data_IF_687741937625
#
_entry.id   IF_687741937625
#
_cell.length_a   1.000
_cell.length_b   1.000
_cell.length_c   1.000
_cell.angle_alpha   90.00
_cell.angle_beta   90.00
_cell.angle_gamma   90.00
#
_symmetry.space_group_name_H-M   'P 1'
#
loop_
_entity.id
_entity.type
_entity.pdbx_description
1 polymer ?
#
# COMPACT_ATOMS: atom_id res chain seq x y z
N UNK A 1 6.78 22.92 14.83
CA UNK A 1 6.08 23.61 13.81
C UNK A 1 6.31 23.07 12.44
N UNK A 2 7.83 22.11 12.09
CA UNK A 2 7.57 21.00 10.68
C UNK A 2 6.88 20.48 10.55
N UNK A 3 6.03 19.33 11.28
CA UNK A 3 5.29 18.52 11.19
C UNK A 3 3.61 18.80 10.65
N UNK A 4 3.46 19.73 11.69
CA UNK A 4 2.07 20.66 11.08
C UNK A 4 1.56 20.91 9.44
N UNK A 5 3.04 21.21 8.92
CA UNK A 5 2.79 21.76 7.49
C UNK A 5 2.75 20.40 6.26
N UNK A 6 3.04 19.32 6.90
CA UNK A 6 3.12 17.75 6.33
C UNK A 6 1.96 17.61 6.10
N UNK A 7 1.05 17.09 7.41
CA UNK A 7 -0.35 16.97 7.43
C UNK A 7 -0.87 17.53 6.76
N UNK A 8 -1.50 19.48 6.86
CA UNK A 8 -1.89 20.12 5.65
C UNK A 8 -1.47 19.62 4.29
N UNK A 9 -0.08 19.60 3.73
CA UNK A 9 -0.22 19.66 2.59
C UNK A 9 -0.65 17.97 2.03
N UNK A 10 -1.10 16.81 2.78
CA UNK A 10 -1.59 15.70 2.19
C UNK A 10 -2.84 15.44 2.13
N UNK A 11 -3.55 16.74 2.98
CA UNK A 11 -5.02 16.77 3.29
C UNK A 11 -5.75 17.75 2.01
N UNK A 12 -4.78 19.02 1.70
CA UNK A 12 -5.31 19.64 0.95
C UNK A 12 -5.25 19.34 -1.11
N UNK A 13 -4.43 18.17 -1.02
CA UNK A 13 -4.69 17.68 -2.02
C UNK A 13 -5.96 16.48 -2.21
N UNK A 14 -6.25 15.98 -1.31
CA UNK A 14 -7.36 15.09 -1.57
C UNK A 14 -9.00 16.11 -1.51
N UNK A 15 -8.70 17.42 -1.26
CA UNK A 15 -9.94 18.17 -1.28
C UNK A 15 -10.20 18.63 -2.93
N UNK A 16 -8.89 18.39 -3.84
CA UNK A 16 -9.10 19.38 -4.53
C UNK A 16 -9.17 18.21 -6.37
N UNK A 17 -9.86 16.93 -5.92
CA UNK A 17 -9.49 15.82 -6.76
C UNK A 17 -10.81 15.53 -7.29
N UNK A 18 -12.11 15.24 -6.46
CA UNK A 18 -13.23 14.59 -6.99
C UNK A 18 -14.37 15.54 -6.97
N UNK A 19 -14.22 16.84 -7.24
CA UNK A 19 -15.76 17.83 -7.87
C UNK A 19 -15.71 17.89 -9.44
N UNK A 20 -15.74 17.16 -9.71
CA UNK A 20 -16.56 17.37 -11.37
C UNK A 20 -17.93 18.71 -11.29
N UNK A 21 -18.07 19.89 -11.60
CA UNK A 21 -18.71 20.47 -11.16
C UNK A 21 -20.49 19.50 -11.68
N UNK A 22 -20.07 19.17 -12.67
CA UNK A 22 -21.62 18.27 -13.37
C UNK A 22 -21.94 17.12 -12.39
N UNK A 23 -20.72 16.70 -11.49
CA UNK A 23 -21.50 15.66 -10.70
C UNK A 23 -21.95 16.40 -9.87
N UNK A 24 -22.03 17.42 -8.63
CA UNK A 24 -22.89 18.18 -7.64
C UNK A 24 -23.63 18.70 -8.45
N UNK A 25 -24.23 18.83 -9.27
CA UNK A 25 -25.12 19.83 -10.42
C UNK A 25 -26.28 18.70 -10.50
N UNK A 26 -25.39 17.43 -10.68
CA UNK A 26 -26.62 16.43 -10.95
C UNK A 26 -26.70 15.91 -9.57
N UNK A 27 -26.28 15.86 -8.21
CA UNK A 27 -26.97 15.45 -6.89
C UNK A 27 -27.98 16.73 -6.71
N UNK A 28 -27.37 18.13 -7.08
CA UNK A 28 -28.50 19.42 -6.64
C UNK A 28 -29.66 19.05 -7.44
N UNK A 29 -29.69 18.44 -8.57
CA UNK A 29 -31.14 18.43 -9.84
C UNK A 29 -31.98 16.92 -8.67
N UNK A 30 -31.53 15.96 -8.55
CA UNK A 30 -32.25 15.27 -7.68
C UNK A 30 -32.57 15.74 -6.51
N UNK A 31 -31.71 16.03 -5.76
CA UNK A 31 -32.74 17.03 -4.29
C UNK A 31 -33.87 17.51 -4.86
N UNK A 32 -33.66 18.40 -5.38
CA UNK A 32 -34.96 19.35 -6.23
C UNK A 32 -36.12 18.48 -6.59
N UNK A 33 -35.72 17.88 -7.11
CA UNK A 33 -36.68 16.71 -7.88
C UNK A 33 -37.63 16.38 -6.49
N UNK A 34 -36.83 15.25 -5.41
CA UNK A 34 -37.67 14.73 -4.87
C UNK A 34 -37.80 15.75 -3.93
N UNK A 35 -37.31 16.69 -3.33
CA UNK A 35 -38.12 17.91 -2.68
C UNK A 35 -39.24 18.61 -2.67
N UNK A 36 -39.74 18.25 -4.66
CA UNK A 36 -40.37 18.77 -5.51
C UNK A 36 -42.24 17.67 -4.99
N UNK A 37 -41.60 16.49 -4.95
CA UNK A 37 -42.45 15.45 -4.79
C UNK A 37 -42.69 15.02 -3.35
N UNK A 38 -41.92 15.45 -2.58
CA UNK A 38 -42.62 15.52 -0.79
C UNK A 38 -43.71 17.00 -0.95
N UNK A 39 -43.21 17.90 -1.42
CA UNK A 39 -44.54 19.12 -1.69
C UNK A 39 -45.37 19.11 -2.14
N UNK A 40 -45.37 18.21 -3.11
CA UNK A 40 -46.66 17.61 -4.04
C UNK A 40 -47.49 16.66 -3.20
N UNK A 41 -47.22 15.76 -2.66
CA UNK A 41 -47.72 14.78 -1.72
C UNK A 41 -48.04 15.79 -0.35
N UNK A 42 -47.39 16.94 0.22
CA UNK A 42 -47.78 17.65 1.29
C UNK A 42 -49.32 18.68 0.51
N UNK A 43 -49.60 18.47 -0.46
CA UNK A 43 -50.66 19.56 -1.25
C UNK A 43 -49.91 20.78 -1.37
N UNK A 44 -48.76 21.22 -1.51
CA UNK A 44 -48.17 22.77 -1.45
C UNK A 44 -48.00 22.22 -3.13
N UNK A 45 -49.03 22.92 -4.09
CA UNK A 45 -48.67 21.93 -5.41
C UNK A 45 -47.82 23.67 -5.73
N UNK A 46 -48.10 24.44 -5.72
CA UNK A 46 -47.33 26.30 -6.04
C UNK A 46 -46.12 25.81 -5.97
N UNK A 47 -45.51 25.32 -4.53
CA UNK A 47 -44.21 25.28 -4.30
C UNK A 47 -43.09 24.44 -5.12
N UNK A 48 -44.10 23.42 -5.15
CA UNK A 48 -44.20 21.69 -6.23
C UNK A 48 -43.73 22.09 -7.52
N UNK A 49 -44.51 23.11 -8.25
CA UNK A 49 -44.28 23.23 -9.42
C UNK A 49 -43.13 24.04 -9.94
N UNK A 50 -42.75 25.09 -8.83
CA UNK A 50 -41.54 26.24 -9.18
C UNK A 50 -40.20 25.12 -8.88
N UNK A 51 -39.90 24.41 -7.66
CA UNK A 51 -39.13 23.47 -7.62
C UNK A 51 -38.76 22.31 -8.67
N UNK A 52 -40.06 21.94 -9.48
CA UNK A 52 -39.93 21.19 -10.74
C UNK A 52 -39.36 21.88 -11.69
N UNK A 53 -40.16 23.05 -11.90
CA UNK A 53 -39.78 23.87 -12.57
C UNK A 53 -37.63 23.82 -13.17
N UNK A 54 -37.26 24.35 -11.35
CA UNK A 54 -35.90 24.06 -11.47
C UNK A 54 -35.40 23.03 -11.74
N UNK A 55 -35.80 22.01 -11.43
CA UNK A 55 -35.41 20.51 -11.34
C UNK A 55 -35.20 20.39 -13.51
N UNK A 56 -36.15 21.12 -14.30
CA UNK A 56 -36.16 20.74 -15.72
C UNK A 56 -34.84 21.77 -16.18
N UNK A 57 -35.00 22.82 -15.67
CA UNK A 57 -33.43 23.74 -16.05
C UNK A 57 -32.20 23.16 -15.61
N UNK A 58 -32.06 22.48 -14.57
CA UNK A 58 -31.03 21.87 -14.07
C UNK A 58 -30.83 20.78 -15.28
N UNK A 59 -31.57 19.92 -15.12
CA UNK A 59 -31.86 18.73 -16.12
C UNK A 59 -31.47 18.50 -17.44
N UNK A 60 -32.23 20.26 -18.21
CA UNK A 60 -31.72 20.74 -19.35
C UNK A 60 -30.04 21.07 -19.56
N UNK A 61 -29.78 21.27 -18.53
CA UNK A 61 -27.91 21.96 -18.38
C UNK A 61 -27.28 21.03 -18.49
N UNK A 62 -27.61 19.57 -17.79
CA UNK A 62 -26.83 18.55 -17.39
C UNK A 62 -27.03 17.47 -18.74
N UNK A 63 -28.34 17.41 -19.73
CA UNK A 63 -28.40 16.37 -20.60
C UNK A 63 -27.15 16.74 -21.50
N UNK A 64 -26.43 15.89 -21.61
CA UNK A 64 -25.39 15.49 -23.03
C UNK A 64 -26.09 15.30 -24.39
N UNK A 65 -25.76 15.60 -25.36
CA UNK A 65 -25.95 15.66 -26.47
C UNK A 65 -25.88 14.13 -26.60
N UNK A 66 -26.22 13.37 -27.70
CA UNK A 66 -26.24 11.86 -27.72
C UNK A 66 -25.05 11.75 -28.81
N UNK A 67 -25.36 12.78 -30.49
CA UNK A 67 -24.40 12.88 -31.83
C UNK A 67 -22.80 13.32 -30.82
N UNK A 68 -23.09 14.31 -29.87
CA UNK A 68 -21.54 14.98 -29.53
C UNK A 68 -20.69 13.87 -28.61
N UNK A 69 -21.79 12.61 -27.83
CA UNK A 69 -21.21 11.78 -27.34
C UNK A 69 -20.83 10.34 -28.19
N UNK A 70 -21.54 10.28 -29.53
CA UNK A 70 -21.27 9.48 -30.41
C UNK A 70 -20.03 9.76 -31.29
N UNK A 71 -19.46 10.81 -31.38
CA UNK A 71 -18.07 11.63 -31.96
C UNK A 71 -17.25 11.47 -30.85
N UNK A 72 -17.25 11.83 -30.06
CA UNK A 72 -16.34 11.34 -28.88
C UNK A 72 -15.92 9.74 -28.69
N UNK A 73 -16.75 9.01 -28.91
CA UNK A 73 -16.67 7.49 -28.53
C UNK A 73 -16.65 7.24 -30.00
N UNK A 74 -16.48 7.66 -31.02
CA UNK A 74 -15.39 7.64 -32.64
C UNK A 74 -14.45 7.51 -32.44
N UNK A 75 -14.18 8.97 -31.65
CA UNK A 75 -12.55 9.18 -31.84
C UNK A 75 -11.62 8.43 -30.39
N UNK A 76 -12.77 7.23 -29.69
CA UNK A 76 -11.54 6.70 -29.04
C UNK A 76 -11.87 6.78 -27.65
N UNK A 77 -12.47 7.90 -27.05
CA UNK A 77 -13.18 7.97 -25.52
C UNK A 77 -14.01 6.53 -25.19
N UNK A 78 -14.20 6.32 -23.82
CA UNK A 78 -15.02 5.90 -22.91
C UNK A 78 -16.21 6.51 -22.91
N UNK A 79 -16.94 5.84 -23.16
CA UNK A 79 -18.62 6.59 -23.09
C UNK A 79 -18.87 7.59 -21.73
N UNK A 80 -18.31 6.75 -20.54
CA UNK A 80 -18.34 7.41 -19.67
C UNK A 80 -17.33 8.62 -19.19
N UNK A 81 -15.83 8.90 -19.52
CA UNK A 81 -15.12 9.68 -20.14
C UNK A 81 -15.84 10.41 -21.33
N UNK A 82 -16.30 10.42 -21.98
CA UNK A 82 -17.01 11.34 -22.86
C UNK A 82 -18.28 12.43 -22.29
N UNK A 83 -19.21 11.69 -21.38
CA UNK A 83 -20.27 12.04 -20.68
C UNK A 83 -20.05 13.23 -19.56
N UNK A 84 -18.33 12.48 -19.03
CA UNK A 84 -18.09 13.52 -17.69
C UNK A 84 -17.11 14.71 -18.48
N UNK A 85 -16.68 14.44 -19.73
CA UNK A 85 -15.51 16.23 -20.62
C UNK A 85 -17.10 16.73 -21.07
N UNK A 86 -18.06 16.13 -21.67
CA UNK A 86 -19.11 16.93 -22.17
C UNK A 86 -19.73 17.49 -21.25
N UNK A 87 -20.07 17.21 -19.54
CA UNK A 87 -20.88 17.76 -18.90
C UNK A 87 -19.62 18.92 -18.37
N UNK A 88 -18.23 18.46 -18.07
CA UNK A 88 -17.24 19.75 -17.86
C UNK A 88 -17.34 20.97 -18.91
N UNK A 89 -17.66 20.69 -20.07
CA UNK A 89 -17.55 21.67 -21.03
C UNK A 89 -18.79 22.15 -21.78
N UNK A 90 -19.95 21.93 -20.70
CA UNK A 90 -20.90 22.41 -21.28
C UNK A 90 -21.70 22.05 -22.31
N UNK A 91 -21.17 20.69 -23.05
CA UNK A 91 -22.11 20.34 -24.51
C UNK A 91 -20.90 20.41 -25.53
N UNK A 92 -19.57 21.53 -24.90
CA UNK A 92 -18.54 22.18 -26.53
C UNK A 92 -17.47 20.61 -26.38
N UNK A 93 -17.98 19.79 -27.63
CA UNK A 93 -16.95 19.34 -27.97
C UNK A 93 -15.27 19.32 -28.27
N UNK A 94 -15.22 20.61 -28.57
CA UNK A 94 -13.42 20.74 -28.70
C UNK A 94 -12.98 20.86 -26.87
N UNK A 95 -13.84 21.86 -26.07
CA UNK A 95 -13.32 21.83 -24.55
C UNK A 95 -13.50 20.63 -23.97
N UNK A 96 -14.24 19.61 -24.53
CA UNK A 96 -14.53 18.47 -23.73
C UNK A 96 -13.17 17.57 -24.52
N UNK A 97 -12.67 17.45 -25.59
CA UNK A 97 -11.52 16.50 -25.92
C UNK A 97 -10.23 17.28 -25.05
N UNK A 98 -9.62 18.83 -24.82
CA UNK A 98 -8.78 18.93 -24.08
C UNK A 98 -8.99 18.49 -22.81
N UNK A 99 -10.59 18.59 -21.96
CA UNK A 99 -10.40 18.12 -20.45
C UNK A 99 -10.51 17.18 -20.81
N UNK A 100 -10.39 15.78 -21.82
CA UNK A 100 -10.21 13.98 -21.06
C UNK A 100 -8.90 14.17 -21.40
N UNK A 101 -7.80 15.02 -22.54
CA UNK A 101 -6.68 14.31 -22.71
C UNK A 101 -5.71 14.91 -21.46
N UNK A 102 -6.22 16.08 -20.54
CA UNK A 102 -5.74 16.41 -19.88
C UNK A 102 -6.08 15.36 -18.26
N UNK A 103 -7.40 15.77 -18.52
CA UNK A 103 -7.43 14.62 -16.96
C UNK A 103 -7.00 13.14 -17.05
N UNK A 104 -6.90 12.55 -18.17
CA UNK A 104 -5.74 11.33 -18.92
C UNK A 104 -4.64 11.12 -18.45
N UNK A 105 -3.73 12.61 -18.71
CA UNK A 105 -2.54 13.03 -18.20
C UNK A 105 -2.12 12.84 -16.89
N UNK A 106 -2.93 13.84 -16.03
CA UNK A 106 -3.22 13.59 -14.46
C UNK A 106 -3.23 12.46 -13.97
N UNK A 107 -4.32 11.85 -14.48
CA UNK A 107 -4.40 10.79 -14.07
C UNK A 107 -3.34 9.52 -14.03
N UNK A 108 -2.62 9.69 -15.27
CA UNK A 108 -1.52 8.69 -15.47
C UNK A 108 -0.12 9.62 -14.96
N UNK A 109 -0.36 10.67 -15.28
CA UNK A 109 0.88 11.14 -13.75
C UNK A 109 1.24 10.88 -12.39
N UNK A 110 -0.54 11.18 -11.72
CA UNK A 110 -0.65 10.86 -10.20
C UNK A 110 -0.71 8.93 -10.31
N UNK A 111 -0.68 8.35 -10.90
CA UNK A 111 -0.66 7.16 -10.77
C UNK A 111 0.93 6.46 -10.83
N UNK A 112 1.95 7.33 -11.77
CA UNK A 112 3.36 6.75 -12.12
C UNK A 112 3.75 7.74 -10.13
N UNK A 113 3.21 8.88 -10.10
CA UNK A 113 4.14 9.17 -8.48
C UNK A 113 3.66 8.34 -7.52
N UNK A 114 2.42 7.82 -7.47
CA UNK A 114 2.04 7.01 -6.08
C UNK A 114 2.86 5.32 -6.69
N UNK A 115 2.86 4.95 -7.78
CA UNK A 115 3.75 3.89 -7.65
C UNK A 115 5.16 4.08 -7.73
N UNK A 116 5.75 4.89 -7.41
CA UNK A 116 7.48 5.61 -7.33
C UNK A 116 7.39 5.52 -5.84
N UNK A 117 6.18 6.36 -4.71
CA UNK A 117 6.61 6.05 -3.86
C UNK A 117 6.15 4.91 -3.36
N UNK A 118 5.34 3.71 -3.62
CA UNK A 118 5.10 3.13 -3.29
C UNK A 118 5.92 2.36 -3.15
N UNK A 119 6.78 1.51 -4.41
CA UNK A 119 8.13 1.65 -4.67
C UNK A 119 9.08 1.78 -3.33
N UNK A 120 9.88 3.04 -2.92
CA UNK A 120 10.30 3.62 -2.19
C UNK A 120 9.91 3.21 -0.55
N UNK A 121 8.87 3.37 -0.51
CA UNK A 121 7.69 3.03 0.92
C UNK A 121 8.51 1.42 1.31
N UNK A 122 8.43 0.35 0.08
CA UNK A 122 8.96 -0.61 -0.24
C UNK A 122 10.30 -1.19 0.34
N UNK A 123 11.02 -0.43 -0.59
CA UNK A 123 12.25 -0.02 0.11
C UNK A 123 12.98 0.20 1.49
N UNK A 124 12.65 1.45 1.56
CA UNK A 124 12.34 1.50 3.44
C UNK A 124 12.19 0.79 4.51
N UNK A 125 11.67 -0.12 4.09
CA UNK A 125 10.85 -1.35 4.99
C UNK A 125 11.75 -2.29 5.15
N UNK A 126 12.61 -2.66 3.27
CA UNK A 126 13.67 -3.54 3.35
C UNK A 126 15.13 -3.20 4.42
N UNK A 127 15.62 -2.15 4.35
CA UNK A 127 16.35 -1.39 4.64
C UNK A 127 16.22 -1.03 6.32
N UNK A 128 14.93 -1.20 6.96
CA UNK A 128 14.74 -0.98 8.43
C UNK A 128 14.76 0.30 8.77
N UNK A 129 14.65 0.37 10.42
CA UNK A 129 14.43 1.39 11.04
C UNK A 129 15.78 1.86 11.90
N UNK A 130 16.23 3.49 11.58
CA UNK A 130 17.81 4.06 12.67
C UNK A 130 17.67 3.43 14.16
N UNK A 131 18.51 3.75 14.38
CA UNK A 131 19.07 3.72 16.14
C UNK A 131 17.92 4.37 17.19
N UNK A 132 17.43 5.44 16.67
CA UNK A 132 16.68 6.26 16.66
C UNK A 132 15.18 5.76 17.51
N UNK A 133 14.66 4.48 16.29
CA UNK A 133 13.49 4.19 16.66
C UNK A 133 12.58 4.80 15.43
N UNK A 134 12.24 6.44 15.25
CA UNK A 134 11.78 7.10 14.52
C UNK A 134 11.61 7.19 13.09
N UNK A 135 12.97 7.06 12.87
CA UNK A 135 13.23 7.30 11.41
C UNK A 135 13.80 6.46 10.58
N UNK A 136 12.82 5.70 9.36
CA UNK A 136 13.50 4.73 8.26
C UNK A 136 14.77 5.16 7.82
N UNK A 137 15.39 4.15 7.52
CA UNK A 137 16.75 4.77 6.54
C UNK A 137 16.32 4.41 5.33
N UNK A 138 17.17 5.76 4.59
CA UNK A 138 16.65 6.40 3.23
C UNK A 138 17.19 5.76 2.25
N UNK A 139 16.50 5.28 1.14
CA UNK A 139 17.14 4.25 0.08
C UNK A 139 18.30 5.39 -0.58
N UNK A 140 18.07 6.42 -0.89
CA UNK A 140 18.56 7.87 -1.59
C UNK A 140 19.99 7.34 -0.96
N UNK A 141 20.68 7.64 0.09
CA UNK A 141 21.42 7.62 1.30
C UNK A 141 21.99 6.39 0.81
N UNK A 142 21.51 5.09 0.96
CA UNK A 142 21.98 3.83 1.23
C UNK A 142 22.53 3.74 -0.13
N UNK A 143 21.87 4.09 -1.46
CA UNK A 143 22.19 4.05 -3.14
C UNK A 143 23.30 4.81 -2.65
N UNK A 144 23.95 6.01 -2.43
CA UNK A 144 24.89 6.64 -2.44
C UNK A 144 25.64 6.03 -1.63
N UNK A 145 25.95 5.04 -0.96
CA UNK A 145 26.91 4.95 0.10
C UNK A 145 27.34 3.58 -0.96
N UNK A 146 26.48 2.37 -1.82
CA UNK A 146 26.70 1.37 -2.49
C UNK A 146 27.37 1.76 -3.83
N UNK A 147 27.15 3.68 -4.43
CA UNK A 147 27.50 3.75 -5.42
C UNK A 147 29.11 3.95 -5.15
N UNK A 148 29.58 4.71 -3.50
CA UNK A 148 30.82 4.71 -3.26
C UNK A 148 31.89 3.43 -2.90
N UNK A 149 31.11 2.44 -3.03
CA UNK A 149 31.83 1.14 -3.09
C UNK A 149 31.90 0.17 -1.94
N UNK A 150 30.70 0.75 -1.32
CA UNK A 150 30.65 -0.23 0.30
C UNK A 150 29.48 -0.86 0.07
N UNK A 151 29.54 -2.26 0.60
CA UNK A 151 28.85 -3.02 0.80
C UNK A 151 27.45 -2.60 1.26
N UNK A 152 26.31 -3.62 1.02
CA UNK A 152 25.02 -2.93 1.05
C UNK A 152 25.13 -3.23 2.55
N UNK A 153 25.29 -4.01 3.47
CA UNK A 153 24.97 -4.74 4.89
C UNK A 153 25.44 -3.44 5.42
N UNK A 154 27.25 -3.38 5.08
CA UNK A 154 27.54 -2.39 6.13
C UNK A 154 27.11 -0.71 5.38
N UNK A 155 26.64 -0.73 4.33
CA UNK A 155 25.76 1.41 4.28
C UNK A 155 24.61 1.17 4.79
N UNK A 156 23.93 -0.23 5.42
CA UNK A 156 22.39 -0.47 5.62
C UNK A 156 22.66 -0.03 7.18
N UNK A 157 23.72 -0.84 7.87
CA UNK A 157 23.84 -0.36 9.28
C UNK A 157 24.47 0.64 9.88
N UNK A 158 25.59 1.35 8.72
CA UNK A 158 26.23 2.50 9.23
C UNK A 158 24.87 3.35 8.94
N UNK A 159 24.28 3.46 8.27
CA UNK A 159 22.90 4.18 8.22
C UNK A 159 22.02 4.52 9.25
N UNK A 160 21.93 2.94 9.87
CA UNK A 160 21.39 2.69 10.99
C UNK A 160 21.63 3.45 12.39
N UNK A 161 23.20 3.67 12.14
CA UNK A 161 23.46 4.16 13.29
C UNK A 161 23.60 5.29 13.59
N UNK A 162 24.30 6.13 12.10
CA UNK A 162 24.29 7.47 12.36
C UNK A 162 22.88 8.46 11.69
N UNK A 163 21.56 7.39 11.83
CA UNK A 163 20.15 8.11 11.63
C UNK A 163 20.06 8.98 10.25
N UNK A 164 20.37 8.12 9.14
CA UNK A 164 20.55 9.11 7.61
C UNK A 164 21.71 9.97 7.52
N UNK A 165 22.61 10.15 8.21
CA UNK A 165 23.35 11.11 7.86
C UNK A 165 25.23 10.40 6.95
N UNK A 166 25.14 10.72 5.63
CA UNK A 166 25.81 10.05 4.96
C UNK A 166 27.55 10.32 5.49
N UNK A 167 27.94 11.28 6.04
CA UNK A 167 28.98 12.17 6.21
C UNK A 167 29.63 11.51 7.80
N UNK A 168 28.22 10.96 8.60
CA UNK A 168 28.73 10.20 10.02
C UNK A 168 28.49 8.91 9.50
N UNK A 169 28.17 7.83 8.50
CA UNK A 169 28.03 6.90 8.27
C UNK A 169 29.23 6.51 7.19
N UNK A 170 29.96 7.20 6.84
CA UNK A 170 31.27 7.01 6.28
C UNK A 170 32.42 7.02 7.07
N UNK A 171 32.35 8.33 7.79
CA UNK A 171 33.10 8.11 9.42
C UNK A 171 33.36 7.28 10.13
N UNK A 172 31.98 6.09 10.34
CA UNK A 172 31.57 5.26 11.46
C UNK A 172 31.94 3.95 10.85
N UNK A 173 32.54 3.80 9.12
CA UNK A 173 32.72 2.91 8.60
C UNK A 173 34.04 2.89 8.21
N UNK A 174 35.13 3.85 8.34
CA UNK A 174 36.48 3.95 8.50
C UNK A 174 36.87 3.80 10.02
N UNK A 175 35.91 4.36 10.60
CA UNK A 175 36.45 4.46 11.93
C UNK A 175 36.43 3.12 12.68
N UNK A 176 35.14 2.47 12.78
CA UNK A 176 34.88 1.58 13.36
C UNK A 176 34.42 0.43 12.49
N UNK A 177 35.12 -0.43 11.60
CA UNK A 177 34.47 -1.70 10.60
C UNK A 177 34.05 -2.40 11.61
N UNK A 178 35.16 -2.95 12.90
CA UNK A 178 34.52 -4.25 13.59
C UNK A 178 32.76 -4.00 14.23
N UNK A 179 32.74 -3.24 14.54
CA UNK A 179 31.39 -2.94 15.39
C UNK A 179 30.38 -2.93 14.62
N UNK A 180 30.42 -2.96 13.02
CA UNK A 180 29.75 -2.51 11.99
C UNK A 180 29.50 -4.07 11.55
N UNK A 181 30.55 -5.03 11.46
CA UNK A 181 30.56 -6.20 11.40
C UNK A 181 30.06 -7.46 12.50
N UNK A 182 30.02 -6.61 13.36
CA UNK A 182 29.26 -7.50 14.41
C UNK A 182 27.78 -7.48 14.36
N UNK A 183 27.35 -6.18 14.30
CA UNK A 183 26.08 -5.56 14.15
C UNK A 183 25.53 -6.11 12.66
N UNK A 184 26.17 -6.91 11.94
CA UNK A 184 26.00 -7.48 10.78
C UNK A 184 25.77 -9.01 11.15
N UNK A 185 26.57 -9.78 11.55
CA UNK A 185 26.41 -10.95 12.26
C UNK A 185 25.30 -11.56 13.11
N UNK A 186 24.05 -10.79 14.27
CA UNK A 186 23.40 -11.03 15.01
C UNK A 186 22.21 -11.74 14.17
N UNK A 187 21.93 -11.67 12.51
CA UNK A 187 20.86 -12.00 12.19
C UNK A 187 21.52 -13.15 11.28
N UNK A 188 22.45 -14.02 11.35
CA UNK A 188 23.28 -14.87 10.85
C UNK A 188 22.36 -16.14 10.90
N UNK A 189 21.37 -16.61 9.86
CA UNK A 189 20.78 -18.04 10.30
C UNK A 189 21.81 -19.35 10.27
N UNK A 190 22.65 -19.88 11.23
CA UNK A 190 23.13 -20.85 10.90
C UNK A 190 22.83 -22.34 10.53
N UNK A 191 22.98 -22.74 9.24
CA UNK A 191 22.83 -23.87 8.75
C UNK A 191 22.82 -25.12 9.60
N UNK A 192 22.37 -25.87 10.02
CA UNK A 192 21.99 -26.96 10.25
C UNK A 192 23.34 -27.96 10.19
N UNK A 193 23.88 -27.97 9.04
CA UNK A 193 25.04 -28.77 8.60
C UNK A 193 26.19 -28.24 8.99
N UNK A 194 26.34 -27.48 9.25
CA UNK A 194 27.78 -26.10 9.73
C UNK A 194 27.92 -26.41 11.78
N UNK A 195 26.58 -26.66 11.84
CA UNK A 195 26.37 -26.77 13.16
C UNK A 195 26.96 -28.42 13.65
N UNK A 196 26.31 -29.44 12.95
CA UNK A 196 26.47 -30.30 12.64
C UNK A 196 28.00 -30.97 13.19
N UNK A 197 28.21 -30.09 11.66
CA UNK A 197 29.93 -30.57 11.76
C UNK A 197 31.06 -29.71 13.35
N UNK A 198 30.53 -28.61 13.94
CA UNK A 198 31.21 -28.42 14.95
C UNK A 198 30.95 -29.10 16.04
N UNK A 199 29.37 -29.97 16.05
CA UNK A 199 28.42 -31.44 17.41
C UNK A 199 29.53 -32.23 17.59
N UNK A 200 30.11 -32.84 15.86
CA UNK A 200 30.87 -33.59 15.73
C UNK A 200 31.84 -33.34 16.23
N UNK A 201 32.45 -32.41 16.44
CA UNK A 201 34.09 -32.29 17.32
C UNK A 201 33.75 -32.44 18.65
N UNK A 202 32.48 -32.79 19.43
CA UNK A 202 32.50 -32.49 20.70
C UNK A 202 32.04 -31.24 21.43
N UNK A 203 31.69 -30.22 20.21
CA UNK A 203 31.34 -28.91 21.29
C UNK A 203 29.63 -29.53 21.44
N UNK A 204 29.24 -28.38 22.66
CA UNK A 204 27.59 -28.03 23.25
C UNK A 204 26.81 -27.57 21.77
N UNK A 205 26.08 -27.71 21.35
CA UNK A 205 25.32 -27.24 20.20
C UNK A 205 24.67 -25.57 20.08
N UNK A 206 24.28 -25.10 21.76
CA UNK A 206 24.21 -23.97 22.08
C UNK A 206 25.26 -23.12 21.42
N UNK A 207 26.44 -23.50 22.33
CA UNK A 207 28.52 -22.90 22.09
C UNK A 207 28.64 -22.90 20.83
N UNK A 208 28.27 -23.91 20.04
CA UNK A 208 28.68 -24.46 18.89
C UNK A 208 27.96 -23.39 17.66
N UNK A 209 26.73 -23.00 18.34
CA UNK A 209 25.62 -21.67 17.57
C UNK A 209 26.06 -20.23 17.24
N UNK A 210 26.23 -20.34 18.51
CA UNK A 210 26.76 -18.57 19.08
C UNK A 210 28.10 -18.80 18.36
N UNK A 211 28.97 -19.46 18.89
CA UNK A 211 30.96 -19.32 17.88
C UNK A 211 30.36 -19.50 16.53
N UNK A 212 29.44 -20.05 16.02
CA UNK A 212 29.09 -20.03 14.45
C UNK A 212 28.47 -18.59 13.82
N UNK A 213 27.68 -18.19 14.46
CA UNK A 213 27.33 -17.27 14.39
C UNK A 213 28.13 -15.41 14.49
N UNK A 214 29.02 -15.50 15.32
CA UNK A 214 30.06 -15.13 15.60
C UNK A 214 30.66 -14.30 14.44
N UNK A 215 31.11 -16.07 13.64
CA UNK A 215 31.95 -15.92 12.65
C UNK A 215 31.51 -16.44 11.26
N UNK A 216 30.09 -15.78 11.58
CA UNK A 216 29.53 -15.47 10.20
C UNK A 216 29.56 -17.38 9.31
N UNK A 217 29.56 -18.56 9.87
CA UNK A 217 29.33 -19.53 9.35
C UNK A 217 30.49 -20.55 9.32
N UNK A 218 31.63 -19.87 9.36
CA UNK A 218 32.94 -20.49 9.31
C UNK A 218 33.21 -21.43 10.37
N UNK A 219 33.55 -22.62 10.08
CA UNK A 219 33.66 -23.72 10.87
C UNK A 219 34.41 -23.86 11.87
N UNK A 220 36.02 -23.42 10.55
CA UNK A 220 37.31 -24.08 11.09
C UNK A 220 37.68 -22.79 12.34
N UNK A 221 37.05 -21.26 12.03
CA UNK A 221 37.25 -20.03 13.01
C UNK A 221 36.68 -20.33 14.00
N UNK A 222 35.13 -20.93 14.14
CA UNK A 222 34.37 -20.79 15.20
C UNK A 222 34.76 -22.06 15.88
N UNK A 223 35.09 -22.96 15.43
CA UNK A 223 36.41 -24.03 16.52
C UNK A 223 37.77 -23.52 17.25
N UNK A 224 38.71 -22.97 17.03
CA UNK A 224 39.29 -21.92 16.67
C UNK A 224 39.00 -21.71 17.95
N UNK A 225 38.08 -20.46 18.06
CA UNK A 225 37.59 -19.29 19.16
C UNK A 225 37.03 -20.23 20.02
N UNK A 226 36.21 -21.58 20.17
CA UNK A 226 35.82 -22.92 21.16
C UNK A 226 36.97 -23.41 21.55
N UNK A 227 37.49 -23.67 21.21
CA UNK A 227 39.40 -24.18 21.92
C UNK A 227 40.04 -23.04 22.41
N UNK A 228 39.97 -22.03 22.13
CA UNK A 228 41.00 -21.12 23.22
C UNK A 228 39.98 -20.64 24.19
N UNK A 229 38.51 -20.51 24.31
CA UNK A 229 37.78 -20.35 25.26
C UNK A 229 37.34 -21.75 26.07
N UNK A 230 37.87 -22.88 25.93
CA UNK A 230 37.64 -23.69 27.02
C UNK A 230 36.28 -24.36 26.74
N UNK A 231 35.63 -23.94 25.77
CA UNK A 231 33.88 -24.55 25.29
C UNK A 231 32.86 -23.51 25.73
N UNK A 232 33.56 -22.81 26.51
CA UNK A 232 32.48 -21.63 27.15
C UNK A 232 32.65 -20.08 26.30
N UNK A 233 32.14 -19.88 25.62
CA UNK A 233 32.19 -18.20 25.11
C UNK A 233 31.21 -17.53 26.18
N UNK A 234 32.04 -16.68 26.95
CA UNK A 234 31.32 -15.84 27.58
C UNK A 234 30.49 -14.82 26.88
N UNK A 235 29.38 -14.53 27.10
CA UNK A 235 28.40 -13.33 25.71
C UNK A 235 27.99 -12.62 27.33
N UNK A 236 28.92 -11.69 27.53
CA UNK A 236 28.57 -10.32 28.52
C UNK A 236 27.29 -9.67 28.10
N UNK A 237 25.75 -9.78 28.71
CA UNK A 237 24.57 -9.16 28.67
C UNK A 237 23.44 -9.73 27.79
N UNK A 238 22.76 -10.63 27.96
CA UNK A 238 21.61 -10.99 27.73
C UNK A 238 21.02 -10.43 29.55
N UNK A 239 19.89 -9.52 29.89
CA UNK A 239 19.21 -9.42 30.42
C UNK A 239 18.02 -10.00 30.06
N UNK A 240 17.26 -10.45 31.00
CA UNK A 240 16.02 -11.02 30.61
C UNK A 240 15.17 -9.48 30.46
N UNK A 241 14.19 -10.35 29.01
CA UNK A 241 13.22 -9.61 28.93
C UNK A 241 12.83 -10.52 27.94
N UNK A 242 11.70 -11.55 28.59
CA UNK A 242 10.60 -12.18 28.45
C UNK A 242 9.85 -11.68 26.80
N UNK A 243 9.94 -12.90 25.77
CA UNK A 243 8.97 -12.86 24.78
C UNK A 243 8.31 -14.11 24.24
N UNK A 244 7.57 -14.47 24.94
CA UNK A 244 6.47 -15.52 24.74
C UNK A 244 6.74 -15.92 23.23
N UNK A 245 7.14 -16.66 22.87
CA UNK A 245 6.10 -17.65 21.62
C UNK A 245 6.75 -18.70 20.81
N UNK A 246 7.26 -19.66 21.57
CA UNK A 246 6.29 -20.82 20.52
C UNK A 246 6.72 -22.17 21.56
N UNK A 247 5.69 -22.66 22.38
CA UNK A 247 5.32 -23.87 22.96
C UNK A 247 5.27 -24.91 21.67
N UNK A 248 5.82 -26.06 21.08
CA UNK A 248 5.57 -27.00 22.08
C UNK A 248 6.72 -27.99 21.83
N UNK A 249 6.61 -28.90 22.69
CA UNK A 249 7.96 -29.68 23.76
C UNK A 249 8.10 -31.07 22.99
N UNK A 250 9.09 -31.91 23.50
CA UNK A 250 9.05 -33.45 23.52
C UNK A 250 10.13 -33.77 24.68
N UNK A 251 9.85 -34.25 26.04
CA UNK A 251 10.33 -35.70 26.25
C UNK A 251 10.32 -36.06 27.60
N UNK A 252 9.36 -36.73 28.13
CA UNK A 252 9.07 -38.35 28.24
C UNK A 252 7.52 -38.17 29.47
N UNK A 253 7.34 -39.50 29.68
CA UNK A 253 7.40 -40.79 29.48
C UNK A 253 5.47 -41.44 28.99
N UNK A 254 5.17 -42.38 28.73
CA UNK A 254 4.78 -43.81 28.81
C UNK A 254 3.26 -43.78 27.71
N UNK A 255 3.98 -45.01 26.76
CA UNK A 255 3.16 -45.87 26.24
C UNK A 255 1.51 -46.24 25.54
N UNK A 256 2.06 -46.77 24.18
CA UNK A 256 0.34 -47.29 23.55
C UNK A 256 0.06 -45.52 22.72
N UNK A 257 -0.32 -45.72 21.71
CA UNK A 257 -0.45 -47.15 20.46
C UNK A 257 -0.13 -46.24 18.68
N UNK A 258 -0.08 -47.29 17.88
CA UNK A 258 0.06 -46.99 16.84
C UNK A 258 -0.39 -45.82 15.64
N UNK A 259 0.83 -45.07 14.81
CA UNK A 259 1.08 -45.26 13.07
C UNK A 259 0.59 -43.60 13.03
N UNK A 260 1.81 -42.98 12.95
CA UNK A 260 1.77 -42.56 11.74
C UNK A 260 3.99 -41.69 11.40
N UNK A 261 4.70 -42.24 10.85
CA UNK A 261 6.17 -41.83 10.65
C UNK A 261 5.71 -41.27 8.81
N UNK A 262 5.37 -40.28 8.46
CA UNK A 262 5.89 -39.98 7.36
C UNK A 262 5.48 -38.33 7.22
N UNK A 263 7.11 -37.68 6.21
CA UNK A 263 6.50 -36.43 6.02
C UNK A 263 7.40 -35.59 6.84
N UNK A 264 8.15 -35.14 7.75
CA UNK A 264 9.27 -33.52 7.35
C UNK A 264 9.39 -33.09 6.67
N UNK A 265 8.88 -33.48 4.88
CA UNK A 265 10.32 -32.98 4.24
C UNK A 265 8.88 -31.75 3.30
N UNK A 266 7.94 -31.69 3.24
CA UNK A 266 7.24 -30.76 2.64
C UNK A 266 7.02 -29.60 3.50
N UNK A 267 7.73 -28.58 3.99
CA UNK A 267 7.46 -27.07 4.48
C UNK A 267 8.18 -26.08 4.05
N UNK A 268 8.40 -26.53 2.94
CA UNK A 268 8.53 -24.97 1.78
C UNK A 268 7.97 -24.81 0.77
N UNK A 269 6.14 -25.50 0.15
CA UNK A 269 5.41 -25.57 -0.12
C UNK A 269 4.45 -24.53 0.19
N UNK A 270 4.13 -24.60 1.72
CA UNK A 270 2.96 -24.25 2.55
C UNK A 270 2.64 -23.02 2.46
N UNK A 271 4.19 -22.22 2.15
CA UNK A 271 4.04 -20.55 2.51
C UNK A 271 4.14 -19.52 1.64
N UNK A 272 4.68 -20.53 -0.18
CA UNK A 272 4.16 -19.78 -1.00
C UNK A 272 2.99 -20.09 -1.52
N UNK A 273 2.20 -21.39 -1.06
CA UNK A 273 0.47 -21.57 -1.56
C UNK A 273 -0.25 -20.72 -0.75
N UNK A 274 0.34 -20.12 0.56
CA UNK A 274 -0.57 -19.32 1.26
C UNK A 274 -0.09 -17.72 0.74
N UNK A 275 0.77 -17.69 0.43
CA UNK A 275 1.17 -16.14 -0.28
C UNK A 275 0.43 -15.89 -1.81
N UNK A 276 0.45 -16.75 -2.68
CA UNK A 276 -0.55 -17.51 -3.56
C UNK A 276 -2.02 -17.44 -3.53
N UNK A 277 -2.21 -17.98 -2.68
CA UNK A 277 -3.79 -17.83 -2.23
C UNK A 277 -4.03 -16.36 -1.70
N UNK A 278 -2.98 -15.90 -1.20
CA UNK A 278 -3.36 -14.49 -0.55
C UNK A 278 -4.02 -13.54 -2.02
N UNK A 279 -3.06 -13.17 -2.52
CA UNK A 279 -2.76 -12.60 -4.04
C UNK A 279 -3.90 -13.31 -4.74
N UNK A 280 -4.54 -14.18 -5.12
CA UNK A 280 -5.45 -14.88 -5.58
C UNK A 280 -6.81 -14.34 -4.95
N UNK A 281 -6.97 -13.97 -3.66
CA UNK A 281 -8.42 -13.57 -3.25
C UNK A 281 -8.09 -11.69 -3.42
N UNK A 282 -6.99 -11.34 -3.18
CA UNK A 282 -6.81 -9.62 -3.53
C UNK A 282 -7.06 -9.53 -5.19
N UNK A 283 -6.88 -10.24 -5.62
CA UNK A 283 -7.30 -10.53 -7.71
C UNK A 283 -8.55 -10.53 -8.05
N UNK A 284 -9.37 -11.81 -7.15
CA UNK A 284 -10.54 -11.67 -7.23
C UNK A 284 -11.43 -10.55 -6.21
N UNK A 285 -11.03 -9.85 -5.22
CA UNK A 285 -11.52 -8.86 -4.78
C UNK A 285 -11.44 -7.74 -6.04
N UNK A 286 -10.27 -7.38 -6.29
CA UNK A 286 -10.05 -6.42 -7.72
C UNK A 286 -10.68 -6.67 -8.36
N UNK A 287 -11.46 -7.74 -8.91
CA UNK A 287 -12.06 -7.94 -10.14
C UNK A 287 -13.42 -7.34 -10.23
N UNK A 288 -14.08 -7.15 -8.93
CA UNK A 288 -15.79 -6.84 -8.58
C UNK A 288 -15.74 -5.45 -7.85
N UNK A 289 -14.08 -4.41 -8.41
CA UNK A 289 -14.46 -3.50 -7.94
C UNK A 289 -14.26 -2.56 -9.32
N UNK A 290 -15.46 -1.18 -9.17
CA UNK A 290 -15.50 -0.36 -10.33
C UNK A 290 -13.62 0.07 -10.69
N UNK A 291 -13.61 -0.35 -12.34
CA UNK A 291 -11.65 0.25 -12.63
C UNK A 291 -11.36 1.36 -12.42
N UNK A 292 -12.32 2.24 -12.59
CA UNK A 292 -12.21 3.48 -12.77
C UNK A 292 -12.87 4.25 -11.80
N UNK A 293 -12.40 5.22 -10.74
CA UNK A 293 -13.21 5.37 -9.48
C UNK A 293 -14.42 6.11 -10.01
N UNK A 294 -14.39 6.73 -10.56
CA UNK A 294 -15.25 7.63 -10.98
C UNK A 294 -16.87 7.25 -11.53
N UNK A 295 -16.89 5.57 -12.00
CA UNK A 295 -17.70 5.05 -12.45
C UNK A 295 -19.39 4.98 -11.80
N UNK A 296 -19.26 5.03 -10.40
CA UNK A 296 -20.38 5.32 -9.40
C UNK A 296 -20.90 6.54 -9.36
N UNK A 297 -20.34 7.55 -10.24
CA UNK A 297 -20.92 9.18 -10.57
C UNK A 297 -21.36 9.55 -11.36
N UNK A 298 -21.61 8.48 -12.63
CA UNK A 298 -21.81 8.55 -13.96
C UNK A 298 -23.42 7.75 -13.82
N UNK A 299 -24.07 9.50 -13.48
CA UNK A 299 -25.58 9.12 -13.29
C UNK A 299 -26.25 9.69 -14.44
N UNK A 300 -27.00 8.48 -15.72
CA UNK A 300 -27.21 9.21 -16.52
C UNK A 300 -28.79 9.88 -16.44
N UNK A 301 -29.25 10.16 -15.43
CA UNK A 301 -30.65 10.42 -15.22
C UNK A 301 -31.72 10.67 -15.99
N UNK A 302 -32.20 9.61 -16.73
CA UNK A 302 -33.00 8.91 -17.20
C UNK A 302 -34.22 8.93 -16.57
N UNK A 303 -34.41 8.12 -15.07
CA UNK A 303 -35.08 7.85 -14.14
C UNK A 303 -35.89 9.57 -14.07
N UNK A 304 -35.09 10.16 -13.51
CA UNK A 304 -35.00 11.75 -12.88
C UNK A 304 -36.38 11.96 -13.67
N UNK A 305 -36.14 12.14 -15.10
CA UNK A 305 -36.69 12.81 -16.14
C UNK A 305 -37.93 11.94 -16.50
N UNK A 306 -38.21 10.53 -16.20
CA UNK A 306 -39.26 9.98 -16.28
C UNK A 306 -40.06 10.62 -14.79
N UNK A 307 -39.66 10.83 -13.58
CA UNK A 307 -40.16 11.48 -12.67
C UNK A 307 -40.86 12.72 -13.10
N UNK A 308 -39.60 13.22 -13.29
CA UNK A 308 -40.09 15.04 -13.50
C UNK A 308 -41.15 15.00 -14.59
N UNK A 309 -41.48 14.53 -15.66
CA UNK A 309 -42.33 14.59 -16.46
C UNK A 309 -43.48 13.76 -15.65
N UNK A 310 -43.98 13.01 -15.19
CA UNK A 310 -45.13 12.45 -14.48
C UNK A 310 -45.50 13.18 -13.63
N UNK A 311 -44.91 14.08 -12.70
CA UNK A 311 -45.17 14.93 -11.32
C UNK A 311 -45.83 15.93 -12.55
N UNK A 312 -44.70 16.92 -13.69
CA UNK A 312 -45.54 17.71 -14.44
C UNK A 312 -46.63 17.61 -14.87
N UNK A 313 -47.05 16.16 -15.27
CA UNK A 313 -48.69 16.34 -16.47
C UNK A 313 -49.57 16.01 -15.06
N UNK A 314 -48.76 15.48 -13.86
CA UNK A 314 -50.05 15.58 -12.49
C UNK A 314 -50.54 17.00 -12.10
N UNK A 315 -49.10 17.84 -12.07
CA UNK A 315 -49.90 19.33 -11.68
C UNK A 315 -50.61 19.55 -12.77
N UNK A 316 -50.12 19.59 -14.04
CA UNK A 316 -51.05 20.08 -15.21
C UNK A 316 -52.84 19.74 -15.18
N UNK A 317 -53.16 18.39 -14.61
CA UNK A 317 -54.09 17.63 -14.83
C UNK A 317 -54.73 17.39 -13.22
N UNK A 318 -55.18 18.67 -12.90
CA UNK A 318 -55.64 18.66 -11.32
C UNK A 318 -56.21 18.01 -10.52
#
# INVERSE_FOLDING_TARGET
MAIQMQLTAGCTVYVELKHCAGNEAALFMRLHLLQAIVLFHQNKRQEASKLLARADSELSALKVDDYSLSTLVELGYTAVEARFGLRAAHGDLSEAVEYITKQRADKAGAKKMEEAERQLNRERRKLGQCADGVHWVEPKFHNLLMSMGYSSETARVALQQSNNNVSLSVQLIQEQPDLLNVACTSKFKVKKEMLQQVVAIGFDPRMAKLALQRHQGNVEKAVEELVICGGVIESERCTDVTDSDDSDECEQVDVKDMKKKADADVKTGTKEEAREKERLAYQRLADGMPTEEDDHLDLTLELEETFLRQYQTLLANP
#
